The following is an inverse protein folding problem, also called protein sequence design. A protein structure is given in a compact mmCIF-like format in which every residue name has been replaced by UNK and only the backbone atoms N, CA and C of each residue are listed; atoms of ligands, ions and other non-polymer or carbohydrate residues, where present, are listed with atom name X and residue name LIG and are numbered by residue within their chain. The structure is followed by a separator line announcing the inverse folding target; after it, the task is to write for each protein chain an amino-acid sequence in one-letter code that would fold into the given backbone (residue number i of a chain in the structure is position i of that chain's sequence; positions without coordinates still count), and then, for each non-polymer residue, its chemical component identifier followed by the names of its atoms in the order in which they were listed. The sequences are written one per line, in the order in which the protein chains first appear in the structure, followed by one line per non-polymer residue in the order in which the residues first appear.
data_IF_209531876302
#
_entry.id   IF_209531876302
#
_cell.length_a   1.000
_cell.length_b   1.000
_cell.length_c   1.000
_cell.angle_alpha   90.00
_cell.angle_beta   90.00
_cell.angle_gamma   90.00
#
_symmetry.space_group_name_H-M   'P 1'
#
loop_
_entity.id
_entity.type
_entity.pdbx_description
1 polymer ?
#
# COMPACT_ATOMS: atom_id res chain seq x y z
N UNK A 1 -3.98 -16.19 -28.89
CA UNK A 1 -4.03 -14.65 -28.13
C UNK A 1 -4.79 -14.41 -28.12
N UNK A 2 -6.06 -14.39 -28.33
CA UNK A 2 -7.29 -14.24 -27.72
C UNK A 2 -7.92 -15.06 -26.60
N UNK A 3 -7.69 -16.46 -27.47
CA UNK A 3 -7.43 -17.89 -26.09
C UNK A 3 -6.96 -17.74 -25.13
N UNK A 4 -5.92 -17.51 -25.45
CA UNK A 4 -4.67 -17.99 -24.48
C UNK A 4 -5.06 -16.99 -23.45
N UNK A 5 -5.34 -15.43 -23.21
CA UNK A 5 -5.95 -14.80 -22.48
C UNK A 5 -6.97 -15.01 -21.28
N UNK A 6 -8.30 -15.62 -22.15
CA UNK A 6 -9.13 -16.52 -21.54
C UNK A 6 -9.17 -17.56 -20.56
N UNK A 7 -8.14 -18.37 -21.24
CA UNK A 7 -7.76 -19.39 -20.72
C UNK A 7 -6.71 -18.82 -19.38
N UNK A 8 -6.37 -18.29 -19.35
CA UNK A 8 -5.44 -17.71 -17.81
C UNK A 8 -5.96 -17.02 -17.34
N UNK A 9 -7.24 -16.18 -17.32
CA UNK A 9 -8.27 -15.46 -16.66
C UNK A 9 -9.22 -16.83 -15.88
N UNK A 10 -9.63 -17.76 -16.44
CA UNK A 10 -10.28 -18.66 -15.80
C UNK A 10 -9.08 -19.45 -14.90
N UNK A 11 -8.34 -20.06 -15.17
CA UNK A 11 -7.21 -20.38 -14.69
C UNK A 11 -6.95 -19.53 -13.22
N UNK A 12 -6.95 -18.19 -13.23
CA UNK A 12 -6.74 -17.58 -12.33
C UNK A 12 -8.10 -17.99 -11.16
N UNK A 13 -9.17 -17.83 -11.80
CA UNK A 13 -10.63 -18.01 -10.58
C UNK A 13 -10.29 -19.60 -10.15
N UNK A 14 -9.71 -20.38 -10.82
CA UNK A 14 -10.01 -21.87 -10.51
C UNK A 14 -8.97 -21.88 -8.95
N UNK A 15 -7.62 -21.30 -9.56
CA UNK A 15 -6.47 -21.12 -8.35
C UNK A 15 -7.11 -19.93 -7.33
N UNK A 16 -7.39 -19.55 -7.78
CA UNK A 16 -8.53 -18.02 -6.30
C UNK A 16 -9.50 -18.61 -5.55
N UNK A 17 -10.04 -19.75 -6.26
CA UNK A 17 -11.14 -20.44 -5.48
C UNK A 17 -10.89 -21.67 -5.02
N UNK A 18 -9.11 -22.07 -5.47
CA UNK A 18 -9.04 -23.57 -4.27
C UNK A 18 -8.37 -23.03 -2.88
N UNK A 19 -9.43 -24.12 -2.31
CA UNK A 19 -8.74 -24.11 -0.53
C UNK A 19 -7.49 -24.33 -0.63
N UNK A 20 -7.09 -23.87 0.35
CA UNK A 20 -5.94 -24.02 0.85
C UNK A 20 -4.18 -23.00 -0.39
N UNK A 21 -4.49 -23.07 -1.18
CA UNK A 21 -4.19 -22.09 -2.47
C UNK A 21 -3.22 -20.88 -1.49
N UNK A 22 -3.81 -19.93 -1.13
CA UNK A 22 -3.90 -18.78 -0.39
C UNK A 22 -3.07 -18.93 0.43
N UNK A 23 -3.62 -19.52 1.66
CA UNK A 23 -2.98 -20.02 2.62
C UNK A 23 -1.18 -20.48 2.22
N UNK A 24 -1.42 -21.10 1.79
CA UNK A 24 0.06 -21.43 1.66
C UNK A 24 1.19 -20.82 0.62
N UNK A 25 0.56 -19.90 -0.08
CA UNK A 25 1.58 -18.66 -0.83
C UNK A 25 1.73 -17.97 0.43
N UNK A 26 0.94 -17.79 1.80
CA UNK A 26 0.92 -16.79 2.37
C UNK A 26 2.07 -17.56 3.52
N UNK A 27 2.10 -18.71 3.71
CA UNK A 27 3.07 -19.59 4.60
C UNK A 27 4.42 -19.48 3.89
N UNK A 28 4.39 -19.74 2.51
CA UNK A 28 5.66 -19.61 1.97
C UNK A 28 6.15 -18.00 1.59
N UNK A 29 5.68 -17.67 1.81
CA UNK A 29 6.17 -16.26 2.11
C UNK A 29 6.51 -15.53 3.29
N UNK A 30 6.03 -16.32 4.33
CA UNK A 30 6.19 -15.91 6.26
C UNK A 30 7.35 -16.33 5.82
N UNK A 31 7.25 -17.66 5.72
CA UNK A 31 8.24 -19.12 6.51
C UNK A 31 9.52 -18.81 5.91
N UNK A 32 9.68 -18.08 4.75
CA UNK A 32 10.68 -18.82 4.11
C UNK A 32 11.30 -17.23 3.48
N UNK A 33 12.81 -17.46 3.53
CA UNK A 33 13.25 -16.04 3.38
C UNK A 33 13.94 -15.94 2.16
N UNK A 34 14.05 -17.29 1.48
CA UNK A 34 15.00 -17.47 0.38
C UNK A 34 14.43 -16.71 -0.97
N UNK A 35 15.29 -15.75 -1.69
CA UNK A 35 14.42 -14.91 -2.48
C UNK A 35 13.51 -15.32 -3.60
N UNK A 36 14.05 -16.74 -4.01
CA UNK A 36 13.23 -17.12 -5.22
C UNK A 36 11.47 -18.33 -4.66
N UNK A 37 11.69 -18.41 -3.34
CA UNK A 37 10.31 -18.32 -2.39
C UNK A 37 9.70 -16.70 -2.21
N UNK A 38 10.30 -15.75 -1.99
CA UNK A 38 9.28 -14.40 -1.96
C UNK A 38 8.94 -14.57 -3.22
N UNK A 39 9.88 -14.24 -4.01
CA UNK A 39 9.53 -14.22 -5.71
C UNK A 39 8.22 -14.23 -5.97
N UNK A 40 8.25 -16.22 -6.08
CA UNK A 40 7.01 -16.72 -6.49
C UNK A 40 6.00 -17.19 -5.88
N UNK A 41 6.05 -16.57 -4.11
CA UNK A 41 4.73 -16.06 -3.33
C UNK A 41 4.00 -14.57 -3.92
N UNK A 42 4.98 -13.67 -4.27
CA UNK A 42 4.53 -12.05 -4.06
C UNK A 42 4.16 -12.09 -5.65
N UNK A 43 4.35 -12.86 -6.71
CA UNK A 43 4.23 -13.06 -8.37
C UNK A 43 2.75 -13.85 -8.10
N UNK A 44 2.61 -14.62 -7.37
CA UNK A 44 1.17 -15.51 -7.41
C UNK A 44 0.24 -14.75 -6.26
N UNK A 45 -0.13 -13.96 -5.23
CA UNK A 45 -0.52 -13.65 -5.02
C UNK A 45 -1.07 -12.51 -5.77
N UNK A 46 0.01 -11.44 -6.49
CA UNK A 46 -0.63 -10.54 -7.16
C UNK A 46 -1.06 -11.16 -8.37
N UNK A 47 -1.11 -11.57 -8.72
CA UNK A 47 -2.04 -12.61 -10.10
C UNK A 47 -3.35 -12.90 -9.84
N UNK A 48 -3.84 -13.82 -8.50
CA UNK A 48 -4.68 -13.87 -8.06
C UNK A 48 -5.60 -12.66 -7.72
N UNK A 49 -4.82 -11.57 -6.81
CA UNK A 49 -5.19 -10.34 -6.77
C UNK A 49 -6.27 -9.91 -7.86
N UNK A 50 -5.65 -10.32 -9.11
CA UNK A 50 -6.58 -9.42 -10.32
C UNK A 50 -8.03 -9.97 -10.46
N UNK A 51 -8.29 -10.76 -9.20
CA UNK A 51 -9.67 -11.14 -9.51
C UNK A 51 -9.89 -10.98 -8.34
N UNK A 52 -11.10 -10.38 -8.00
CA UNK A 52 -12.30 -10.54 -6.69
C UNK A 52 -12.03 -11.64 -5.68
N UNK A 53 -11.97 -12.49 -6.42
CA UNK A 53 -11.94 -13.93 -4.96
C UNK A 53 -10.70 -14.10 -4.68
N UNK A 54 -9.91 -13.43 -5.60
CA UNK A 54 -8.29 -13.98 -4.95
C UNK A 54 -7.90 -12.42 -4.30
N UNK A 55 -8.49 -11.39 -4.04
CA UNK A 55 -8.71 -10.62 -3.02
C UNK A 55 -9.52 -11.00 -1.92
N UNK A 56 -10.85 -11.66 -2.03
CA UNK A 56 -11.11 -11.94 -0.96
C UNK A 56 -11.00 -13.13 -0.04
N UNK A 57 -9.70 -14.31 -0.88
CA UNK A 57 -9.27 -15.26 -0.45
C UNK A 57 -7.82 -15.02 0.35
N UNK A 58 -7.29 -13.68 -0.05
CA UNK A 58 -6.00 -12.73 -0.05
C UNK A 58 -5.95 -12.36 1.63
N UNK A 59 -7.33 -11.83 1.71
CA UNK A 59 -7.63 -11.61 2.95
C UNK A 59 -7.69 -11.99 4.19
N UNK A 60 -8.73 -13.15 3.69
CA UNK A 60 -8.77 -14.80 4.80
C UNK A 60 -7.46 -14.64 5.46
N UNK A 61 -6.98 -15.09 4.18
CA UNK A 61 -5.32 -16.01 4.43
C UNK A 61 -4.03 -14.43 5.04
N UNK A 62 -4.79 -13.85 5.18
CA UNK A 62 -3.73 -12.68 5.82
C UNK A 62 -2.68 -12.40 5.17
N UNK A 63 -2.69 -12.06 3.94
CA UNK A 63 -1.99 -11.94 2.96
C UNK A 63 -1.71 -10.28 2.69
N UNK A 64 -2.23 -9.06 3.55
CA UNK A 64 -1.84 -7.56 3.50
C UNK A 64 -0.67 -7.78 4.72
N UNK A 65 -0.88 -8.37 5.99
CA UNK A 65 0.40 -8.03 6.91
C UNK A 65 1.22 -9.33 6.26
N UNK A 66 1.37 -10.33 5.55
CA UNK A 66 2.61 -10.77 4.94
C UNK A 66 3.50 -10.05 3.99
N UNK A 67 3.03 -9.40 3.23
CA UNK A 67 3.39 -8.52 2.20
C UNK A 67 3.86 -7.39 2.89
N UNK A 68 3.40 -6.34 3.77
CA UNK A 68 3.72 -5.56 4.17
C UNK A 68 5.42 -6.00 5.19
N UNK A 69 5.09 -6.78 6.05
CA UNK A 69 6.93 -7.46 6.54
C UNK A 69 7.58 -7.60 5.65
N UNK A 70 7.44 -7.74 4.47
CA UNK A 70 8.69 -8.35 3.54
C UNK A 70 8.83 -7.05 2.20
N UNK A 71 8.40 -5.97 2.54
CA UNK A 71 8.38 -4.93 1.40
C UNK A 71 10.46 -4.39 2.21
N UNK A 72 10.86 -4.26 3.14
CA UNK A 72 12.01 -4.30 3.80
C UNK A 72 12.74 -5.51 3.20
N UNK A 73 12.75 -6.38 2.57
CA UNK A 73 13.52 -7.63 2.53
C UNK A 73 13.16 -8.05 1.24
N UNK A 74 13.02 -7.34 -0.14
CA UNK A 74 12.84 -8.16 -1.30
C UNK A 74 13.68 -7.02 -2.00
N UNK A 75 13.98 -7.80 -3.03
CA UNK A 75 14.47 -7.82 -4.42
C UNK A 75 13.62 -6.07 -5.22
N UNK A 76 14.19 -4.97 -5.72
CA UNK A 76 13.44 -3.83 -6.57
C UNK A 76 12.32 -4.69 -7.11
N UNK A 77 12.35 -5.61 -8.01
CA UNK A 77 11.05 -5.72 -9.52
C UNK A 77 10.18 -6.74 -8.05
N UNK A 78 10.32 -7.59 -6.78
CA UNK A 78 9.66 -8.02 -6.00
C UNK A 78 8.53 -6.89 -5.43
N UNK A 79 9.75 -6.14 -4.33
CA UNK A 79 8.99 -4.86 -4.06
C UNK A 79 7.69 -4.04 -4.99
N UNK A 80 7.57 -3.95 -6.08
CA UNK A 80 7.23 -2.99 -6.87
C UNK A 80 6.19 -4.44 -6.84
N UNK A 81 5.85 -5.15 -7.07
CA UNK A 81 4.77 -6.30 -7.57
C UNK A 81 4.12 -6.22 -5.94
N UNK A 82 4.57 -6.75 -4.73
CA UNK A 82 4.00 -6.72 -3.41
C UNK A 82 3.08 -5.10 -3.05
N UNK A 83 3.47 -3.71 -3.75
CA UNK A 83 3.27 -2.96 -3.77
C UNK A 83 1.77 -2.80 -4.59
N UNK A 84 2.00 -3.54 -5.70
CA UNK A 84 0.48 -3.61 -6.42
C UNK A 84 -0.02 -4.05 -6.07
N UNK A 85 0.38 -5.60 -5.30
CA UNK A 85 -0.79 -6.69 -4.56
C UNK A 85 -1.64 -5.98 -3.81
N UNK A 86 -0.69 -4.86 -2.75
CA UNK A 86 -1.28 -3.93 -1.41
C UNK A 86 -2.42 -3.10 -1.94
N UNK A 87 -1.87 -2.52 -3.35
CA UNK A 87 -2.84 -1.21 -3.75
C UNK A 87 -4.11 -2.12 -3.91
N UNK A 88 -3.98 -3.03 -4.93
CA UNK A 88 -5.26 -3.98 -5.14
C UNK A 88 -6.20 -4.54 -4.53
N UNK A 89 -5.29 -5.24 -3.01
CA UNK A 89 -6.30 -5.56 -1.78
C UNK A 89 -6.86 -4.11 -0.91
N UNK A 90 -6.19 -3.07 -0.79
CA UNK A 90 -7.26 -1.99 -0.74
C UNK A 90 -8.04 -1.36 -1.44
N UNK A 91 -8.44 -2.03 -2.41
CA UNK A 91 -9.68 -1.57 -3.47
C UNK A 91 -11.03 -2.39 -2.91
N UNK A 92 -11.14 -3.26 -1.65
CA UNK A 92 -12.13 -3.96 -0.98
C UNK A 92 -11.82 -3.48 0.47
N UNK A 93 -13.10 -3.33 1.07
CA UNK A 93 -13.50 -2.86 2.52
C UNK A 93 -12.28 -3.49 3.16
N UNK A 94 -12.16 -5.27 3.73
CA UNK A 94 -11.59 -5.98 4.39
C UNK A 94 -10.25 -5.64 4.08
N UNK A 95 -9.64 -5.54 3.00
CA UNK A 95 -7.96 -5.36 2.67
C UNK A 95 -7.50 -4.13 3.00
N UNK A 96 -8.49 -3.39 2.78
CA UNK A 96 -8.40 -1.52 3.13
C UNK A 96 -8.09 -1.49 4.80
N UNK A 97 -8.99 -2.31 5.46
CA UNK A 97 -8.88 -2.08 6.47
C UNK A 97 -7.85 -3.24 7.55
N UNK A 98 -7.53 -4.39 6.71
CA UNK A 98 -6.23 -5.09 6.87
C UNK A 98 -4.91 -4.20 6.81
N UNK A 99 -5.40 -3.75 5.94
CA UNK A 99 -3.77 -2.98 5.61
C UNK A 99 -3.88 -1.37 6.17
N UNK A 100 -4.62 -1.13 6.58
CA UNK A 100 -4.59 0.50 7.76
C UNK A 100 -4.65 -0.21 9.33
N UNK A 101 -4.81 -1.46 9.39
CA UNK A 101 -4.51 -2.08 11.31
C UNK A 101 -3.41 -2.13 11.24
N UNK A 102 -2.67 -2.67 10.33
CA UNK A 102 -1.05 -3.52 10.30
C UNK A 102 -0.28 -2.36 10.78
N UNK A 103 0.90 -2.82 11.89
CA UNK A 103 1.62 -1.23 12.44
C UNK A 103 2.44 -0.77 11.31
N UNK A 104 3.08 -1.47 10.45
CA UNK A 104 4.17 -0.81 9.76
C UNK A 104 4.00 -0.55 8.55
N UNK A 105 2.09 -0.44 7.75
CA UNK A 105 2.20 0.21 6.59
C UNK A 105 2.27 1.20 6.45
N UNK A 106 2.05 2.16 7.03
CA UNK A 106 1.91 3.92 6.55
C UNK A 106 3.90 3.72 7.13
N UNK A 107 4.52 3.95 8.21
CA UNK A 107 5.87 3.75 7.93
C UNK A 107 6.63 3.02 6.90
N UNK A 108 6.08 1.74 6.22
CA UNK A 108 6.76 0.54 5.14
C UNK A 108 6.54 1.80 3.50
N UNK A 109 5.04 1.84 3.82
CA UNK A 109 4.59 2.44 1.89
C UNK A 109 5.55 4.35 1.77
N UNK A 110 5.43 4.99 3.34
CA UNK A 110 5.95 6.06 3.10
C UNK A 110 7.66 5.99 2.40
N UNK A 111 8.26 5.14 3.16
CA UNK A 111 9.73 4.77 3.26
C UNK A 111 9.94 4.27 1.60
N UNK A 112 8.87 3.69 1.15
CA UNK A 112 9.43 3.39 -0.93
C UNK A 112 9.19 4.36 -1.82
N UNK A 113 7.98 5.24 -1.34
CA UNK A 113 8.00 6.80 -2.28
C UNK A 113 9.30 7.06 -2.67
N UNK A 114 9.34 7.08 -4.08
CA UNK A 114 10.52 7.72 -4.66
C UNK A 114 11.93 6.87 -4.73
N UNK A 115 12.27 5.58 -4.18
CA UNK A 115 13.16 4.94 -3.47
C UNK A 115 13.47 3.32 -4.54
N UNK A 116 12.29 3.06 -5.11
CA UNK A 116 12.13 1.41 -6.08
C UNK A 116 11.82 1.94 -7.08
N UNK A 117 10.56 2.24 -8.13
CA UNK A 117 10.02 2.65 -9.36
C UNK A 117 9.14 3.54 -9.30
N UNK A 118 8.99 4.38 -10.77
CA UNK A 118 7.59 5.00 -10.50
C UNK A 118 6.51 4.58 -10.47
N UNK A 119 6.27 2.61 -11.32
CA UNK A 119 5.15 1.82 -10.88
C UNK A 119 5.26 1.59 -8.85
N UNK A 120 6.26 1.29 -8.52
CA UNK A 120 6.20 1.01 -7.54
C UNK A 120 5.81 2.28 -5.92
N UNK A 121 5.96 3.89 -6.63
CA UNK A 121 5.87 4.99 -6.31
C UNK A 121 4.16 5.38 -6.76
N UNK A 122 4.06 5.08 -7.64
CA UNK A 122 2.66 4.84 -7.80
C UNK A 122 1.43 3.69 -7.18
N UNK A 123 1.75 2.89 -6.71
CA UNK A 123 1.32 2.00 -6.04
C UNK A 123 1.40 2.46 -4.53
N UNK A 124 2.34 2.45 -4.11
CA UNK A 124 2.39 3.14 -2.42
C UNK A 124 1.70 4.16 -2.22
N UNK A 125 1.56 5.35 -3.38
CA UNK A 125 0.67 6.39 -3.04
C UNK A 125 -0.67 6.33 -3.36
N UNK A 126 -1.46 5.04 -3.88
CA UNK A 126 -2.45 5.01 -4.30
C UNK A 126 -3.15 4.05 -2.71
N UNK A 127 -1.81 3.29 -2.76
CA UNK A 127 -2.47 2.42 -1.13
C UNK A 127 -2.53 3.25 0.23
N UNK A 128 -1.68 4.34 0.35
CA UNK A 128 -1.81 5.30 1.32
C UNK A 128 -2.61 6.09 1.09
N UNK A 129 -3.10 6.40 0.18
CA UNK A 129 -4.26 7.36 0.33
C UNK A 129 -5.93 6.39 0.20
N UNK A 130 -5.78 4.94 -0.20
CA UNK A 130 -6.95 4.25 0.72
C UNK A 130 -7.22 4.18 1.71
N UNK A 131 -5.71 3.79 2.61
CA UNK A 131 -6.10 3.81 4.19
C UNK A 131 -5.94 4.92 4.84
N UNK A 132 -5.36 6.29 4.38
CA UNK A 132 -5.41 7.18 4.83
C UNK A 132 -7.03 8.10 4.52
N UNK A 133 -8.14 7.68 3.66
CA UNK A 133 -9.61 7.68 3.24
C UNK A 133 -10.04 6.80 4.39
N UNK A 134 -9.55 5.90 4.44
CA UNK A 134 -10.29 4.96 5.62
C UNK A 134 -9.98 5.17 7.06
N UNK A 135 -8.70 5.78 7.65
CA UNK A 135 -8.50 5.77 8.89
C UNK A 135 -7.75 7.52 9.01
N UNK A 136 -8.23 8.10 10.06
CA UNK A 136 -7.44 9.76 10.50
C UNK A 136 -5.88 9.01 11.31
N UNK A 137 -6.35 8.03 11.83
CA UNK A 137 -4.89 7.50 12.51
C UNK A 137 -3.96 7.25 11.32
N UNK A 138 -3.91 6.75 10.42
CA UNK A 138 -3.25 6.62 9.50
C UNK A 138 -2.55 8.09 9.26
N UNK A 139 -3.70 9.05 8.32
CA UNK A 139 -3.27 10.35 8.07
C UNK A 139 -2.37 10.55 9.55
N UNK A 140 -2.66 11.04 10.46
CA UNK A 140 -1.68 11.04 11.53
C UNK A 140 -0.22 10.81 11.58
N UNK A 141 -0.46 9.38 11.29
CA UNK A 141 1.07 8.57 11.24
C UNK A 141 1.87 8.84 10.19
N UNK A 142 0.93 9.09 9.09
CA UNK A 142 1.47 9.15 7.38
C UNK A 142 2.43 10.70 7.51
N UNK A 143 1.62 11.76 8.09
CA UNK A 143 2.09 13.52 8.24
C UNK A 143 3.33 13.28 9.57
N UNK A 144 3.47 12.22 10.56
CA UNK A 144 4.65 12.04 11.12
C UNK A 144 5.82 11.69 10.73
N UNK A 145 5.37 10.58 9.80
CA UNK A 145 6.13 9.67 8.88
C UNK A 145 7.20 10.25 8.02
N UNK A 146 6.66 12.05 7.73
CA UNK A 146 7.54 12.83 6.71
C UNK A 146 6.55 12.69 5.53
N UNK A 147 5.56 12.17 5.64
CA UNK A 147 4.49 11.50 3.72
C UNK A 147 4.80 12.96 3.02
N UNK A 148 4.39 14.25 3.98
CA UNK A 148 4.42 15.36 2.89
C UNK A 148 5.34 15.46 2.10
N UNK A 149 6.67 16.13 2.55
CA UNK A 149 8.00 16.13 1.77
C UNK A 149 8.04 15.65 0.68
N UNK A 150 7.70 13.97 0.97
CA UNK A 150 8.08 12.95 0.05
C UNK A 150 6.84 13.50 -0.99
N UNK A 151 5.93 13.81 -1.10
CA UNK A 151 4.71 14.15 -1.88
C UNK A 151 4.99 15.07 -2.85
N UNK A 152 5.56 16.24 -2.20
CA UNK A 152 5.72 17.37 -2.74
C UNK A 152 7.42 17.24 -4.04
N UNK A 153 7.88 16.34 -3.62
CA UNK A 153 9.07 15.75 -4.56
C UNK A 153 8.49 15.12 -5.39
N UNK A 154 8.01 13.86 -5.21
CA UNK A 154 6.81 13.01 -6.47
C UNK A 154 6.53 14.04 -7.23
N UNK A 155 5.87 14.95 -6.91
CA UNK A 155 4.96 16.11 -7.77
C UNK A 155 6.06 16.63 -8.93
N UNK A 156 6.76 16.95 -8.18
CA UNK A 156 8.22 17.66 -8.65
C UNK A 156 9.38 17.07 -9.82
N UNK A 157 8.64 15.51 -9.83
CA UNK A 157 9.71 14.23 -10.43
C UNK A 157 9.21 14.37 -11.64
N UNK A 158 10.05 13.60 -12.55
CA UNK A 158 9.37 13.33 -13.42
C UNK A 158 8.89 11.70 -13.88
N UNK A 159 7.81 11.11 -12.43
CA UNK A 159 7.07 9.93 -11.70
C UNK A 159 5.62 9.87 -12.84
N UNK A 160 5.28 8.65 -12.88
CA UNK A 160 3.87 8.61 -14.11
C UNK A 160 2.86 9.57 -13.23
N UNK A 161 1.95 10.40 -14.50
CA UNK A 161 0.94 11.34 -14.73
C UNK A 161 -0.11 10.41 -13.23
N UNK A 162 -0.14 9.33 -13.17
CA UNK A 162 -1.07 8.79 -12.61
C UNK A 162 -0.65 8.65 -10.82
N UNK A 163 0.79 8.49 -10.33
CA UNK A 163 1.80 8.96 -9.12
C UNK A 163 1.23 10.14 -9.10
N UNK A 164 1.25 11.18 -9.42
CA UNK A 164 1.23 12.45 -9.56
C UNK A 164 -0.33 12.85 -9.22
N UNK A 165 -1.17 12.29 -9.70
CA UNK A 165 -2.55 13.05 -8.89
C UNK A 165 -2.82 12.23 -8.20
N UNK A 166 -2.35 10.79 -7.55
CA UNK A 166 -2.38 10.24 -6.48
C UNK A 166 -2.13 10.74 -5.03
N UNK A 167 -0.95 11.34 -5.58
CA UNK A 167 -0.13 12.69 -4.46
C UNK A 167 -0.81 13.66 -4.66
N UNK A 168 -1.31 14.33 -5.31
CA UNK A 168 -2.10 15.93 -5.28
C UNK A 168 -3.36 15.45 -3.85
N UNK A 169 -4.02 14.31 -4.29
CA UNK A 169 -5.05 13.60 -3.90
C UNK A 169 -4.94 13.58 -2.40
N UNK A 170 -3.84 12.90 -2.24
CA UNK A 170 -2.78 12.27 -1.00
C UNK A 170 -3.26 13.68 -0.27
N UNK A 171 -2.41 14.62 -0.35
CA UNK A 171 -1.92 16.23 0.08
C UNK A 171 -3.14 16.88 0.63
N UNK A 172 -4.16 16.76 -0.81
CA UNK A 172 -5.86 17.40 -0.09
C UNK A 172 -6.08 17.13 0.92
N UNK A 173 -6.14 15.50 1.00
CA UNK A 173 -6.73 14.44 1.95
C UNK A 173 -6.17 15.33 3.63
N UNK A 174 -4.80 15.06 3.59
CA UNK A 174 -3.89 15.39 4.76
C UNK A 174 -3.91 17.22 4.74
N UNK A 175 -4.63 17.97 4.39
CA UNK A 175 -4.43 18.98 4.55
C UNK A 175 -4.83 19.83 6.13
N UNK A 176 -6.44 19.27 6.21
CA UNK A 176 -6.40 19.21 7.72
C UNK A 176 -5.75 18.84 9.11
N UNK A 177 -5.11 17.96 8.21
CA UNK A 177 -3.99 17.37 9.93
C UNK A 177 -3.05 17.96 9.84
N UNK A 178 -2.80 18.22 8.81
CA UNK A 178 -1.19 19.33 8.87
C UNK A 178 -1.45 20.70 9.24
N UNK A 179 -2.82 21.55 8.78
CA UNK A 179 -3.18 22.83 9.82
C UNK A 179 -3.01 22.63 10.65
N UNK A 180 -3.45 21.52 11.66
CA UNK A 180 -3.55 21.32 13.27
C UNK A 180 -1.83 21.62 13.65
N UNK A 181 -1.06 21.57 13.10
CA UNK A 181 0.39 21.45 13.85
C UNK A 181 1.67 22.57 13.09
N UNK A 182 0.88 23.20 12.15
CA UNK A 182 1.86 24.80 11.31
C UNK A 182 0.87 25.65 12.66
N UNK A 183 -0.07 25.66 13.43
CA UNK A 183 -0.16 26.72 14.52
C UNK A 183 0.33 26.09 15.98
N UNK A 184 1.48 26.38 16.25
CA UNK A 184 1.46 27.12 17.91
C UNK A 184 0.51 27.61 18.29
N UNK A 185 -0.33 27.43 19.44
CA UNK A 185 -1.21 28.21 19.77
C UNK A 185 -0.42 29.29 20.49
N UNK A 186 -0.82 30.42 19.66
CA UNK A 186 -0.19 32.06 20.01
C UNK A 186 -1.61 32.50 20.11
N UNK A 187 -2.23 32.27 21.10
CA UNK A 187 -3.57 32.40 21.58
C UNK A 187 -3.78 32.69 23.21
N UNK A 188 -3.25 32.53 24.11
CA UNK A 188 -3.65 33.39 25.42
C UNK A 188 -2.24 34.42 25.66
N UNK A 189 -3.31 35.46 25.26
CA UNK A 189 -2.74 37.01 26.09
C UNK A 189 -2.84 36.87 27.59
N UNK A 190 -1.56 36.84 28.32
CA UNK A 190 -1.74 37.80 29.83
C UNK A 190 -1.49 39.18 29.21
N UNK A 191 -1.90 40.45 28.76
CA UNK A 191 -1.98 41.52 28.33
C UNK A 191 -2.48 41.81 30.02
N UNK A 192 -1.29 41.97 31.30
CA UNK A 192 -1.51 42.71 32.18
C UNK A 192 -1.76 43.98 31.99
N UNK A 193 -2.66 44.58 32.02
CA UNK A 193 -2.83 46.11 32.32
C UNK A 193 -1.70 46.74 33.78
N UNK A 194 -1.44 47.81 33.54
CA UNK A 194 -0.74 48.45 34.67
C UNK A 194 0.97 48.50 34.70
#
# INVERSE_FOLDING_TARGET
MLSDSKDLHELRVVLATTDGIMDGLVRLLRDFNTSRAVKVSVKAIFSLCLRRQGKEKAVEADAPAALIEKLSRTERSDTERALGAIELLCTTEGGCKAVANHPLSVSALVKVILKVSDRATEYAAGSLLAICNFSEKAQKEAVQAGIIKELLLLIQSDCTCRAKTKAMNLLKLLRSVCDHRIMPEYGRTDVVPF
#
